data_IF_336709927206
#
_entry.id   IF_336709927206
#
_cell.length_a   1.000
_cell.length_b   1.000
_cell.length_c   1.000
_cell.angle_alpha   90.00
_cell.angle_beta   90.00
_cell.angle_gamma   90.00
#
_symmetry.space_group_name_H-M   'P 1'
#
loop_
_entity.id
_entity.type
_entity.pdbx_description
1 polymer ?
#
# COMPACT_ATOMS: atom_id res chain seq x y z
N UNK A 1 7.90 6.40 0.86
CA UNK A 1 8.93 6.32 1.15
C UNK A 1 9.85 5.72 2.39
N UNK A 2 10.94 5.44 2.29
CA UNK A 2 11.57 4.65 3.55
C UNK A 2 11.60 5.71 4.54
N UNK A 3 12.16 6.46 4.54
CA UNK A 3 11.84 8.34 5.53
C UNK A 3 10.57 8.09 6.08
N UNK A 4 9.46 7.86 5.28
CA UNK A 4 7.51 8.09 5.58
C UNK A 4 7.64 6.88 6.48
N UNK A 5 8.00 5.44 5.78
CA UNK A 5 7.69 4.53 7.12
C UNK A 5 8.50 4.71 8.60
N UNK A 6 9.46 4.94 8.47
CA UNK A 6 10.46 5.29 9.71
C UNK A 6 10.09 6.29 10.91
N UNK A 7 8.84 7.40 9.71
CA UNK A 7 7.97 8.67 10.58
C UNK A 7 6.72 8.27 10.68
N UNK A 8 6.23 6.55 10.93
CA UNK A 8 4.88 6.64 11.04
C UNK A 8 4.48 6.50 10.12
N UNK A 9 4.81 6.62 8.50
CA UNK A 9 4.16 6.62 7.11
C UNK A 9 3.52 8.15 7.00
N UNK A 10 3.84 9.20 7.78
CA UNK A 10 3.56 10.58 7.31
C UNK A 10 3.82 11.40 6.07
N UNK A 11 3.55 11.60 5.29
CA UNK A 11 3.59 11.82 3.56
C UNK A 11 3.36 12.93 3.47
N UNK A 12 1.88 13.24 3.74
CA UNK A 12 1.04 14.49 3.02
C UNK A 12 1.77 16.17 3.16
N UNK A 13 2.65 16.10 4.25
CA UNK A 13 3.15 17.74 4.30
C UNK A 13 4.44 17.56 4.37
N UNK A 14 4.73 16.56 4.07
CA UNK A 14 6.41 16.34 3.61
C UNK A 14 6.81 16.71 2.33
N UNK A 15 8.30 17.61 2.45
CA UNK A 15 8.87 18.38 1.11
C UNK A 15 10.29 17.91 1.77
N UNK A 16 10.88 16.98 1.02
CA UNK A 16 11.96 16.38 1.15
C UNK A 16 12.86 16.83 -0.45
N UNK A 17 14.18 17.30 -0.10
CA UNK A 17 14.79 18.20 -1.44
C UNK A 17 15.68 16.40 -1.49
N UNK A 18 15.51 15.85 -0.87
CA UNK A 18 16.52 14.55 -1.28
C UNK A 18 15.88 12.84 -1.51
N UNK A 19 14.99 13.11 -1.51
CA UNK A 19 13.50 11.97 -1.95
C UNK A 19 12.66 12.44 -2.35
N UNK A 20 12.05 11.14 -2.96
CA UNK A 20 10.17 11.35 -4.00
C UNK A 20 9.50 10.75 -3.10
N UNK A 21 8.26 11.80 -2.78
CA UNK A 21 7.43 11.58 -1.60
C UNK A 21 6.17 12.00 -2.76
N UNK A 22 5.93 10.67 -3.68
CA UNK A 22 4.72 9.68 -4.49
C UNK A 22 3.39 10.05 -3.91
N UNK A 23 3.30 10.01 -2.69
CA UNK A 23 2.37 10.08 -1.87
C UNK A 23 1.03 11.76 -2.15
N UNK A 24 2.24 12.82 -2.32
CA UNK A 24 1.71 13.93 -2.50
C UNK A 24 2.21 14.57 -3.72
N UNK A 25 1.84 14.47 -4.76
CA UNK A 25 2.63 14.81 -6.15
C UNK A 25 3.00 16.64 -6.09
N UNK A 26 2.24 17.31 -5.19
CA UNK A 26 2.69 18.63 -5.27
C UNK A 26 4.11 18.71 -4.68
N UNK A 27 4.78 17.87 -4.00
CA UNK A 27 6.33 18.01 -3.01
C UNK A 27 7.20 17.72 -4.17
N UNK A 28 6.96 17.30 -5.53
CA UNK A 28 8.10 17.33 -6.33
C UNK A 28 8.63 18.50 -6.84
N UNK A 29 7.95 19.56 -6.51
CA UNK A 29 8.30 21.15 -6.65
C UNK A 29 9.37 21.37 -5.44
N UNK A 30 9.68 20.47 -4.71
CA UNK A 30 10.72 20.60 -3.52
C UNK A 30 11.92 20.24 -3.54
N UNK A 31 12.07 19.39 -4.98
CA UNK A 31 13.29 19.30 -5.45
C UNK A 31 14.58 20.16 -5.98
N UNK A 32 15.92 20.77 -5.86
CA UNK A 32 16.36 21.88 -6.23
C UNK A 32 16.68 21.67 -7.72
N UNK A 33 16.69 23.39 -8.35
CA UNK A 33 17.19 22.69 -9.98
C UNK A 33 17.89 22.66 -9.58
N UNK A 34 18.34 21.69 -10.97
CA UNK A 34 19.04 20.98 -11.95
C UNK A 34 19.63 19.67 -11.02
N UNK A 35 18.85 19.11 -10.47
CA UNK A 35 18.92 18.04 -9.82
C UNK A 35 18.00 17.04 -10.25
N UNK A 36 18.70 16.25 -10.63
CA UNK A 36 17.88 14.92 -10.91
C UNK A 36 18.29 13.77 -9.61
N UNK A 37 17.36 13.17 -9.53
CA UNK A 37 16.76 12.52 -8.37
C UNK A 37 16.66 10.95 -8.40
N UNK A 38 17.36 9.59 -8.28
CA UNK A 38 17.04 8.26 -7.50
C UNK A 38 16.88 8.11 -6.92
N UNK A 39 15.70 7.57 -6.18
CA UNK A 39 15.41 6.98 -5.42
C UNK A 39 14.80 5.07 -5.31
N UNK A 40 15.03 4.21 -4.57
CA UNK A 40 14.78 3.32 -4.09
C UNK A 40 14.85 2.05 -3.26
N UNK A 41 14.09 1.48 -2.66
CA UNK A 41 13.34 1.00 -1.46
C UNK A 41 13.43 -0.44 -1.41
N UNK A 42 14.15 -1.35 -0.51
CA UNK A 42 13.63 -2.82 -0.38
C UNK A 42 13.22 -2.86 1.31
N UNK A 43 12.32 -4.04 1.71
CA UNK A 43 12.24 -4.39 2.62
C UNK A 43 12.05 -5.99 2.84
N UNK A 44 12.36 -6.19 4.45
CA UNK A 44 12.01 -7.48 5.02
C UNK A 44 10.95 -7.45 5.71
N UNK A 45 10.18 -8.34 5.81
CA UNK A 45 9.13 -8.55 6.86
C UNK A 45 9.46 -9.46 7.90
N UNK A 46 9.22 -9.36 8.84
CA UNK A 46 9.35 -10.97 9.43
C UNK A 46 7.86 -10.66 10.46
N UNK A 47 6.97 -11.90 10.43
CA UNK A 47 5.14 -11.47 10.80
C UNK A 47 5.30 -12.87 11.73
N UNK A 48 4.61 -12.76 12.73
CA UNK A 48 4.52 -13.80 14.14
C UNK A 48 2.96 -13.84 13.71
N UNK A 49 2.38 -14.67 13.28
CA UNK A 49 0.97 -14.94 14.27
C UNK A 49 0.67 -15.53 14.86
N UNK A 50 -0.41 -15.57 15.72
CA UNK A 50 -0.92 -16.31 16.90
C UNK A 50 -2.45 -16.19 17.07
N UNK A 51 -3.05 -16.95 17.21
CA UNK A 51 -4.36 -17.09 17.51
C UNK A 51 -4.35 -17.54 18.99
N UNK A 52 -3.76 -17.32 19.84
CA UNK A 52 -3.84 -17.93 21.16
C UNK A 52 -3.51 -19.30 21.32
N UNK A 53 -3.52 -20.59 20.54
CA UNK A 53 -2.75 -21.87 20.31
C UNK A 53 -1.82 -22.28 19.43
N UNK A 54 -1.78 -21.40 18.43
CA UNK A 54 -1.06 -21.58 17.28
C UNK A 54 0.01 -20.82 16.87
N UNK A 55 1.64 -20.51 16.91
CA UNK A 55 2.27 -19.44 16.57
C UNK A 55 2.53 -19.62 15.18
N UNK A 56 2.09 -19.12 14.21
CA UNK A 56 3.26 -19.09 12.97
C UNK A 56 4.40 -17.67 12.26
N UNK A 57 5.26 -18.12 11.77
CA UNK A 57 6.12 -16.92 11.70
C UNK A 57 6.15 -16.62 10.01
N UNK A 58 6.36 -15.98 9.44
CA UNK A 58 6.47 -15.93 8.17
C UNK A 58 7.33 -14.60 7.78
N UNK A 59 8.44 -15.05 6.97
CA UNK A 59 9.33 -13.93 6.48
C UNK A 59 9.43 -13.77 5.22
N UNK A 60 9.46 -12.36 4.66
CA UNK A 60 9.07 -11.70 3.08
C UNK A 60 10.11 -11.00 3.14
N UNK A 61 10.49 -10.92 1.59
CA UNK A 61 11.38 -9.97 1.51
C UNK A 61 10.83 -9.11 0.08
N UNK A 62 10.89 -7.98 -0.15
CA UNK A 62 10.02 -7.31 -1.18
C UNK A 62 10.45 -6.20 -1.49
N UNK A 63 10.62 -5.90 -3.12
CA UNK A 63 10.95 -4.71 -3.40
C UNK A 63 10.28 -3.29 -3.71
N UNK A 64 10.06 -2.40 -2.41
CA UNK A 64 9.36 -1.51 -2.04
C UNK A 64 9.13 -0.48 -3.75
N UNK A 65 9.81 0.28 -3.80
CA UNK A 65 9.38 1.20 -5.25
C UNK A 65 11.54 1.36 -5.90
N UNK A 66 11.31 2.09 -6.96
CA UNK A 66 12.36 2.82 -7.70
C UNK A 66 11.58 4.08 -8.39
N UNK A 67 11.92 5.38 -8.11
CA UNK A 67 11.38 6.29 -8.36
C UNK A 67 12.54 7.47 -9.19
N UNK A 68 12.02 7.83 -10.42
CA UNK A 68 13.12 9.39 -10.54
C UNK A 68 12.56 10.71 -10.57
N UNK A 69 13.14 11.15 -10.14
CA UNK A 69 12.58 13.10 -9.98
C UNK A 69 13.43 13.80 -10.69
N UNK A 70 13.19 15.08 -11.64
CA UNK A 70 13.81 15.97 -12.13
C UNK A 70 12.79 17.28 -12.35
N UNK A 71 13.68 18.34 -12.05
CA UNK A 71 12.93 19.46 -12.10
C UNK A 71 13.05 20.18 -13.64
N UNK A 72 11.67 20.84 -14.51
CA UNK A 72 11.52 21.22 -15.18
C UNK A 72 12.29 22.61 -15.75
N UNK A 73 11.69 23.25 -14.40
CA UNK A 73 11.91 25.02 -14.62
C UNK A 73 11.66 25.01 -13.01
N UNK A 74 11.96 26.84 -12.75
CA UNK A 74 11.25 27.08 -11.32
C UNK A 74 10.53 26.98 -10.81
N UNK A 75 9.19 26.24 -11.41
CA UNK A 75 7.87 26.33 -10.99
C UNK A 75 7.38 24.86 -10.89
N UNK A 76 7.77 23.92 -11.99
CA UNK A 76 7.66 22.54 -12.04
C UNK A 76 8.44 21.46 -12.12
N UNK A 77 8.15 20.67 -11.59
CA UNK A 77 9.10 19.23 -11.46
C UNK A 77 7.86 18.21 -12.03
N UNK A 78 8.77 16.75 -12.25
CA UNK A 78 8.13 16.12 -12.58
C UNK A 78 8.49 14.23 -12.65
N UNK A 79 7.93 13.33 -11.84
CA UNK A 79 8.27 12.51 -11.28
C UNK A 79 7.81 11.34 -12.30
N UNK A 80 8.97 10.15 -12.14
CA UNK A 80 8.06 8.75 -12.74
C UNK A 80 8.91 7.69 -12.03
N UNK A 81 7.76 6.91 -11.79
CA UNK A 81 8.00 5.57 -10.64
C UNK A 81 7.58 3.85 -10.52
N UNK A 82 8.08 3.01 -10.31
CA UNK A 82 7.64 1.91 -9.81
C UNK A 82 7.42 1.07 -8.76
N UNK A 83 6.13 0.98 -8.44
CA UNK A 83 5.65 0.24 -7.11
C UNK A 83 4.79 -0.68 -6.92
N UNK A 84 4.82 -1.67 -6.14
CA UNK A 84 3.89 -2.57 -5.87
C UNK A 84 2.52 -1.62 -5.49
N UNK A 85 1.13 -2.19 -5.58
CA UNK A 85 0.35 -1.35 -5.63
C UNK A 85 -0.68 -2.32 -4.42
N UNK A 86 -0.37 -3.32 -4.69
CA UNK A 86 -1.12 -4.31 -3.91
C UNK A 86 -0.35 -5.98 -3.52
N UNK A 87 -0.35 -6.53 -2.66
CA UNK A 87 -0.18 -8.03 -2.72
C UNK A 87 -0.74 -8.78 -2.22
N UNK A 88 -1.17 -9.96 -2.93
CA UNK A 88 -2.08 -11.01 -2.37
C UNK A 88 -1.65 -12.28 -1.67
N UNK A 89 -1.02 -12.82 -0.87
CA UNK A 89 -0.73 -13.99 -0.32
C UNK A 89 -1.16 -14.82 1.27
N UNK A 90 -1.81 -15.44 0.96
CA UNK A 90 -2.68 -16.61 1.58
C UNK A 90 -3.02 -18.11 1.46
N UNK A 91 -2.75 -18.88 2.64
CA UNK A 91 -3.10 -19.98 2.42
C UNK A 91 -3.90 -20.27 3.81
N UNK A 92 -5.10 -20.62 3.85
CA UNK A 92 -5.97 -21.41 4.99
C UNK A 92 -6.60 -22.85 4.65
N UNK A 93 -6.45 -23.22 5.71
CA UNK A 93 -7.49 -24.93 5.78
C UNK A 93 -8.54 -25.14 6.89
N UNK A 94 -9.53 -25.26 6.68
CA UNK A 94 -10.73 -25.58 6.79
C UNK A 94 -11.44 -27.08 6.96
N UNK A 95 -11.55 -27.25 8.09
CA UNK A 95 -11.96 -29.04 8.61
C UNK A 95 -13.78 -28.60 8.58
N UNK A 96 -14.32 -29.52 8.26
CA UNK A 96 -15.96 -29.29 8.31
C UNK A 96 -16.44 -30.94 8.82
N UNK A 97 -16.89 -31.06 9.72
CA UNK A 97 -17.19 -32.25 10.02
C UNK A 97 -18.31 -32.49 9.81
N UNK A 98 -19.06 -33.58 9.02
CA UNK A 98 -20.80 -33.74 9.42
C UNK A 98 -20.72 -34.84 10.18
N UNK A 99 -21.33 -34.69 11.33
CA UNK A 99 -21.98 -35.53 12.38
C UNK A 99 -22.91 -36.68 12.14
N UNK A 100 -24.02 -36.04 11.08
CA UNK A 100 -24.77 -37.14 10.89
C UNK A 100 -24.37 -38.57 9.30
N UNK A 101 -22.92 -37.67 9.13
CA UNK A 101 -22.27 -38.71 7.86
C UNK A 101 -21.08 -38.46 7.94
N UNK A 102 -20.13 -38.63 8.68
CA UNK A 102 -18.50 -38.65 9.31
C UNK A 102 -17.74 -38.45 8.24
N UNK A 103 -18.19 -39.47 7.00
CA UNK A 103 -17.09 -40.14 5.62
C UNK A 103 -17.45 -38.66 4.99
N UNK A 104 -18.66 -37.67 4.48
CA UNK A 104 -18.68 -36.47 4.22
C UNK A 104 -18.12 -35.56 4.95
N UNK A 105 -17.32 -36.13 5.40
CA UNK A 105 -16.56 -34.46 5.90
C UNK A 105 -15.68 -33.72 5.35
N UNK A 106 -15.56 -32.61 5.15
CA UNK A 106 -14.77 -31.67 4.29
C UNK A 106 -13.56 -31.46 4.32
N UNK A 107 -12.52 -31.05 3.83
CA UNK A 107 -11.18 -30.39 3.84
C UNK A 107 -11.47 -29.41 2.77
N UNK A 108 -11.00 -28.27 3.32
CA UNK A 108 -11.39 -27.33 2.18
C UNK A 108 -9.86 -26.33 2.29
N UNK A 109 -9.45 -26.10 0.79
CA UNK A 109 -8.02 -25.19 1.37
C UNK A 109 -8.47 -23.68 0.61
N UNK A 110 -8.22 -22.96 1.57
CA UNK A 110 -8.29 -21.28 0.50
C UNK A 110 -6.50 -21.27 0.16
N UNK A 111 -6.64 -20.65 -1.00
CA UNK A 111 -5.38 -19.83 -1.15
C UNK A 111 -5.92 -19.03 -2.25
N UNK A 112 -4.84 -17.40 -2.05
CA UNK A 112 -4.83 -16.17 -2.68
C UNK A 112 -3.42 -16.08 -3.12
N UNK A 113 -3.10 -15.68 -4.45
CA UNK A 113 -1.93 -15.31 -4.70
C UNK A 113 -1.89 -14.24 -5.57
N UNK A 114 -0.73 -13.55 -6.34
CA UNK A 114 -0.40 -12.39 -6.96
C UNK A 114 -0.67 -10.99 -6.12
N UNK A 115 -0.96 -9.90 -7.01
CA UNK A 115 -0.66 -8.82 -6.66
C UNK A 115 -1.06 -7.66 -7.67
N UNK A 116 -1.12 -6.36 -7.74
CA UNK A 116 -1.07 -5.41 -8.84
C UNK A 116 0.32 -4.58 -8.80
N UNK A 117 1.02 -4.06 -9.61
CA UNK A 117 2.17 -3.00 -9.85
C UNK A 117 1.40 -1.67 -10.00
N UNK A 118 2.06 -0.43 -10.09
CA UNK A 118 1.72 0.39 -10.37
C UNK A 118 3.22 1.22 -11.22
N UNK A 119 2.63 1.98 -12.60
CA UNK A 119 3.48 2.55 -12.89
C UNK A 119 3.29 3.80 -12.80
N UNK A 120 4.01 5.12 -12.31
CA UNK A 120 3.41 6.31 -12.47
C UNK A 120 3.86 7.41 -12.95
N UNK A 121 3.19 8.65 -13.67
CA UNK A 121 3.75 9.56 -14.24
C UNK A 121 3.44 10.92 -13.54
N UNK A 122 3.88 11.44 -13.21
CA UNK A 122 3.49 12.54 -12.03
C UNK A 122 4.35 14.07 -12.16
N UNK A 123 3.25 15.12 -12.09
CA UNK A 123 4.29 16.46 -12.17
C UNK A 123 3.68 17.40 -10.97
N UNK A 124 3.96 18.01 -10.57
CA UNK A 124 3.94 19.06 -9.37
C UNK A 124 3.95 20.70 -10.02
N UNK A 125 3.68 21.12 -9.81
CA UNK A 125 3.88 22.95 -10.06
C UNK A 125 3.27 24.08 -8.83
N UNK A 126 4.73 24.98 -8.69
CA UNK A 126 4.49 26.16 -7.97
C UNK A 126 3.34 27.06 -8.91
N UNK A 127 2.21 27.42 -8.24
CA UNK A 127 0.98 28.35 -8.96
C UNK A 127 1.17 29.45 -7.84
N UNK A 128 1.38 29.68 -6.86
CA UNK A 128 2.16 30.68 -6.08
C UNK A 128 3.13 30.67 -5.43
N UNK A 129 3.98 31.35 -5.11
CA UNK A 129 5.64 31.58 -3.97
C UNK A 129 5.08 30.10 -2.94
N UNK A 130 4.23 29.93 -2.65
CA UNK A 130 4.15 29.30 -1.32
C UNK A 130 3.19 27.99 -1.39
N UNK A 131 1.99 27.91 -2.61
CA UNK A 131 1.38 27.15 -2.84
C UNK A 131 1.58 26.19 -4.27
N UNK A 132 1.89 24.69 -4.07
CA UNK A 132 1.81 24.01 -4.84
C UNK A 132 0.70 22.74 -5.31
N UNK A 133 0.79 22.42 -6.49
CA UNK A 133 -0.28 21.31 -6.76
C UNK A 133 0.42 20.57 -7.84
N UNK A 134 -0.43 18.98 -7.34
CA UNK A 134 0.22 18.31 -8.65
C UNK A 134 -0.70 17.35 -8.78
N UNK A 135 -0.23 16.64 -9.80
CA UNK A 135 -1.16 15.39 -10.22
C UNK A 135 -0.16 13.95 -10.50
N UNK A 136 -0.40 13.02 -9.95
CA UNK A 136 -0.26 11.56 -10.60
C UNK A 136 -1.22 10.78 -11.66
N UNK A 137 -0.93 10.46 -12.72
CA UNK A 137 -1.39 9.19 -13.25
C UNK A 137 -0.83 8.49 -13.46
N UNK A 138 -1.35 6.50 -13.29
CA UNK A 138 -0.51 5.46 -12.84
C UNK A 138 -1.47 4.71 -13.85
N UNK A 139 -0.35 3.45 -14.34
CA UNK A 139 -0.77 2.38 -15.03
C UNK A 139 -0.85 1.58 -13.85
N UNK A 140 -1.97 0.55 -13.93
CA UNK A 140 -2.09 -0.97 -12.71
C UNK A 140 -2.30 -1.93 -13.58
N UNK A 141 -1.28 -2.66 -13.09
CA UNK A 141 -1.63 -3.97 -14.05
C UNK A 141 -1.13 -5.08 -13.35
N UNK A 142 -1.50 -6.77 -13.04
CA UNK A 142 -1.18 -7.62 -12.25
C UNK A 142 -2.51 -8.35 -12.54
N UNK A 143 -2.26 -10.01 -11.82
CA UNK A 143 -2.91 -10.82 -11.43
C UNK A 143 -3.11 -11.55 -10.44
N UNK A 144 -4.66 -11.87 -10.20
CA UNK A 144 -4.87 -12.07 -9.15
C UNK A 144 -5.83 -13.19 -9.21
N UNK A 145 -5.11 -14.35 -8.30
CA UNK A 145 -5.54 -15.69 -8.14
C UNK A 145 -6.35 -16.09 -6.82
N UNK A 146 -7.64 -16.38 -6.91
CA UNK A 146 -8.15 -16.99 -5.82
C UNK A 146 -8.31 -18.91 -6.14
N UNK A 147 -8.15 -19.23 -5.21
CA UNK A 147 -8.12 -21.12 -5.37
C UNK A 147 -8.84 -21.65 -4.19
N UNK A 148 -9.94 -22.55 -4.37
CA UNK A 148 -10.78 -22.88 -3.37
C UNK A 148 -10.61 -24.71 -3.61
N UNK A 149 -9.76 -25.43 -2.81
CA UNK A 149 -9.63 -27.14 -2.88
C UNK A 149 -10.30 -27.47 -1.84
N UNK A 150 -11.27 -28.26 -2.91
CA UNK A 150 -12.24 -29.35 -1.42
C UNK A 150 -11.84 -30.79 -1.93
N UNK A 151 -11.63 -31.37 -0.85
CA UNK A 151 -11.86 -32.63 -0.86
C UNK A 151 -12.45 -33.51 0.38
N UNK A 152 -12.82 -34.58 0.09
CA UNK A 152 -13.17 -35.33 1.18
C UNK A 152 -12.67 -37.00 1.79
N UNK A 153 -11.80 -36.89 2.39
CA UNK A 153 -10.47 -37.67 3.37
C UNK A 153 -11.12 -39.06 3.49
N UNK A 154 -12.22 -38.73 4.10
CA UNK A 154 -12.61 -40.04 4.41
C UNK A 154 -14.10 -40.83 3.30
N UNK A 155 -14.12 -40.11 2.13
CA UNK A 155 -15.16 -40.75 1.16
C UNK A 155 -13.98 -40.70 -0.07
N UNK A 156 -13.79 -42.20 -0.48
CA UNK A 156 -12.79 -42.14 -1.62
C UNK A 156 -13.69 -42.00 -3.22
N UNK A 157 -15.26 -42.50 -2.78
CA UNK A 157 -16.43 -41.78 -3.84
C UNK A 157 -16.55 -40.55 -4.52
N UNK A 158 -16.14 -39.93 -3.55
CA UNK A 158 -16.42 -38.47 -3.70
C UNK A 158 -14.86 -37.66 -4.27
N UNK A 159 -15.24 -37.41 -5.49
CA UNK A 159 -14.21 -36.77 -6.26
C UNK A 159 -13.66 -34.88 -5.43
N UNK A 160 -12.32 -35.11 -5.22
CA UNK A 160 -11.85 -33.18 -5.13
C UNK A 160 -12.18 -32.39 -6.26
N UNK A 161 -12.94 -31.58 -5.59
CA UNK A 161 -12.81 -30.60 -6.55
C UNK A 161 -12.65 -28.85 -6.21
N UNK A 162 -11.35 -28.57 -7.57
CA UNK A 162 -10.58 -27.65 -7.30
C UNK A 162 -11.43 -26.65 -8.10
N UNK A 163 -11.72 -25.04 -7.51
CA UNK A 163 -11.96 -23.96 -8.41
C UNK A 163 -11.19 -22.76 -8.54
N UNK A 164 -10.68 -22.38 -9.45
CA UNK A 164 -9.85 -21.37 -9.17
C UNK A 164 -10.60 -20.28 -10.18
N UNK A 165 -10.44 -18.77 -9.16
CA UNK A 165 -10.68 -17.68 -10.18
C UNK A 165 -9.63 -16.78 -10.01
N UNK A 166 -9.44 -16.54 -11.41
CA UNK A 166 -8.42 -15.62 -12.18
C UNK A 166 -8.90 -14.55 -12.36
N UNK A 167 -8.09 -12.93 -12.26
CA UNK A 167 -8.81 -11.79 -12.85
C UNK A 167 -7.26 -11.29 -13.00
N UNK A 168 -7.26 -10.98 -14.84
CA UNK A 168 -6.13 -9.79 -15.28
C UNK A 168 -6.61 -8.52 -15.43
N UNK A 169 -5.70 -7.65 -13.94
CA UNK A 169 -5.97 -6.60 -13.94
C UNK A 169 -5.45 -5.57 -15.12
N UNK A 170 -5.81 -4.26 -15.93
CA UNK A 170 -5.38 -3.64 -16.88
C UNK A 170 -6.20 -2.41 -16.55
N UNK A 171 -5.58 -1.23 -15.52
CA UNK A 171 -6.47 -0.24 -15.54
C UNK A 171 -5.60 0.88 -14.94
N UNK A 172 -5.86 2.11 -14.30
CA UNK A 172 -5.39 3.12 -14.19
C UNK A 172 -5.79 3.71 -12.56
N UNK A 173 -5.29 5.17 -12.53
CA UNK A 173 -5.54 5.41 -10.75
C UNK A 173 -4.95 7.16 -10.96
N UNK A 174 -5.69 7.81 -10.31
CA UNK A 174 -5.29 9.17 -10.67
C UNK A 174 -5.36 9.70 -9.00
N UNK A 175 -4.52 10.98 -8.30
CA UNK A 175 -4.07 11.24 -7.69
C UNK A 175 -3.50 12.83 -7.82
N UNK A 176 -4.17 13.35 -6.72
CA UNK A 176 -3.98 14.69 -6.67
C UNK A 176 -3.18 15.14 -5.55
N UNK A 177 -2.47 16.13 -5.88
CA UNK A 177 -2.31 16.49 -4.28
C UNK A 177 -1.83 18.24 -4.42
N UNK A 178 -2.00 18.98 -3.08
CA UNK A 178 -1.78 20.63 -2.96
C UNK A 178 -0.89 20.38 -1.76
N UNK A 179 -0.01 21.01 -1.64
CA UNK A 179 0.98 22.07 -0.35
C UNK A 179 0.81 23.06 -0.30
N UNK A 180 0.79 23.82 0.52
CA UNK A 180 1.06 25.56 0.93
C UNK A 180 1.82 25.25 2.41
N UNK A 181 2.97 26.14 2.44
CA UNK A 181 3.96 26.31 2.93
C UNK A 181 3.99 27.63 3.18
N UNK A 182 4.34 27.96 4.64
CA UNK A 182 4.20 29.11 5.34
C UNK A 182 5.90 29.21 6.44
N UNK A 183 6.74 30.04 5.69
CA UNK A 183 7.61 30.66 6.87
C UNK A 183 6.93 31.27 7.51
N UNK A 184 6.86 30.91 8.80
CA UNK A 184 7.08 32.43 10.03
C UNK A 184 7.79 32.90 10.83
N UNK A 185 9.46 32.28 10.21
CA UNK A 185 10.50 33.09 10.71
C UNK A 185 11.83 32.04 9.99
N UNK A 186 13.00 32.48 9.77
CA UNK A 186 13.88 32.01 8.96
C UNK A 186 13.98 30.39 9.54
N UNK A 187 14.01 30.59 11.12
CA UNK A 187 13.64 29.05 11.85
C UNK A 187 12.27 28.33 11.62
N UNK A 188 11.31 28.75 11.25
CA UNK A 188 10.18 28.12 11.70
C UNK A 188 9.14 28.20 10.35
N UNK A 189 9.24 26.80 9.87
CA UNK A 189 8.45 26.51 8.12
C UNK A 189 7.28 25.89 8.80
N UNK A 190 6.42 25.65 8.20
CA UNK A 190 4.97 25.06 8.41
C UNK A 190 4.57 24.74 6.84
N UNK A 191 3.82 22.98 6.91
CA UNK A 191 3.58 23.12 5.64
C UNK A 191 2.21 22.24 5.41
N UNK A 192 1.71 22.51 5.01
CA UNK A 192 -0.36 22.37 5.08
C UNK A 192 -0.17 21.28 3.87
N UNK A 193 -0.80 19.81 3.75
CA UNK A 193 -0.75 18.74 2.40
C UNK A 193 -2.01 18.36 2.77
N UNK A 194 -2.79 18.35 1.28
CA UNK A 194 -3.79 17.93 1.10
C UNK A 194 -3.31 16.74 0.02
N UNK A 195 -4.44 15.36 -0.11
CA UNK A 195 -4.79 14.83 -1.49
C UNK A 195 -5.80 14.04 -1.59
N UNK A 196 -5.92 13.61 -3.01
CA UNK A 196 -7.54 13.03 -3.07
C UNK A 196 -7.17 12.32 -4.25
N UNK A 197 -8.00 11.52 -4.28
CA UNK A 197 -7.58 10.29 -4.90
C UNK A 197 -9.11 9.85 -5.55
N UNK A 198 -9.59 9.92 -6.68
CA UNK A 198 -10.98 9.52 -7.23
C UNK A 198 -11.41 8.13 -7.21
N UNK A 199 -11.99 7.34 -7.04
CA UNK A 199 -12.26 5.69 -6.50
C UNK A 199 -12.76 5.63 -8.04
N UNK A 200 -12.44 4.11 -8.84
CA UNK A 200 -13.50 4.03 -9.91
C UNK A 200 -13.21 2.20 -9.71
N UNK A 201 -14.32 1.61 -10.63
CA UNK A 201 -14.08 0.28 -10.90
C UNK A 201 -12.51 0.18 -11.88
N UNK A 202 -11.79 -1.26 -11.62
CA UNK A 202 -10.81 -1.18 -12.25
C UNK A 202 -10.68 -2.27 -13.20
N UNK A 203 -10.67 -2.02 -14.45
CA UNK A 203 -10.75 -2.91 -15.72
C UNK A 203 -10.03 -4.33 -16.02
N UNK A 204 -10.42 -5.37 -16.03
CA UNK A 204 -10.01 -6.45 -15.77
C UNK A 204 -10.98 -7.44 -16.92
N UNK A 205 -10.00 -8.75 -16.73
CA UNK A 205 -10.73 -9.71 -17.45
C UNK A 205 -10.49 -11.24 -16.37
N UNK A 206 -12.01 -11.97 -16.17
CA UNK A 206 -11.84 -12.65 -15.18
C UNK A 206 -12.08 -13.84 -15.79
N UNK A 207 -11.94 -15.30 -14.91
CA UNK A 207 -12.34 -16.45 -15.46
C UNK A 207 -12.77 -17.42 -14.39
N UNK A 208 -13.25 -18.26 -14.10
CA UNK A 208 -13.54 -19.16 -13.14
C UNK A 208 -13.31 -20.52 -13.94
N UNK A 209 -11.72 -21.35 -13.34
CA UNK A 209 -12.29 -22.31 -14.01
C UNK A 209 -12.13 -23.47 -12.37
N UNK A 210 -13.12 -25.03 -13.41
CA UNK A 210 -13.00 -25.83 -12.30
C UNK A 210 -12.38 -27.04 -12.91
N UNK A 211 -12.01 -27.78 -11.71
CA UNK A 211 -11.27 -29.18 -11.63
C UNK A 211 -11.57 -30.32 -10.98
N UNK A 212 -11.95 -31.22 -11.70
CA UNK A 212 -12.88 -32.33 -10.73
C UNK A 212 -11.72 -33.49 -11.29
N UNK A 213 -11.60 -34.40 -10.21
CA UNK A 213 -10.85 -35.36 -10.42
C UNK A 213 -9.40 -35.65 -9.30
N UNK A 214 -8.75 -36.95 -9.71
CA UNK A 214 -7.52 -37.60 -8.77
C UNK A 214 -6.37 -37.95 -9.86
N UNK A 215 -5.22 -37.98 -9.32
CA UNK A 215 -4.60 -38.90 -10.01
C UNK A 215 -4.60 -39.95 -10.76
N UNK A 216 -5.58 -40.40 -10.18
CA UNK A 216 -6.10 -41.98 -10.41
C UNK A 216 -6.83 -41.92 -11.19
N UNK A 217 -8.04 -40.98 -11.16
CA UNK A 217 -9.19 -41.35 -12.27
C UNK A 217 -9.12 -39.71 -13.38
N UNK A 218 -7.52 -39.65 -13.30
CA UNK A 218 -7.78 -38.40 -14.31
C UNK A 218 -8.74 -36.94 -13.89
N UNK A 219 -8.03 -36.09 -14.47
CA UNK A 219 -8.71 -34.41 -13.83
C UNK A 219 -9.91 -34.18 -15.42
N UNK A 220 -10.88 -33.48 -15.10
CA UNK A 220 -11.83 -32.81 -15.88
C UNK A 220 -11.26 -31.07 -15.71
N UNK A 221 -11.22 -30.62 -16.81
CA UNK A 221 -10.96 -29.20 -16.05
C UNK A 221 -12.16 -28.21 -16.92
N UNK A 222 -12.97 -27.59 -16.67
CA UNK A 222 -14.11 -26.88 -17.07
C UNK A 222 -13.47 -25.34 -16.72
N UNK A 223 -13.02 -24.15 -17.85
CA UNK A 223 -12.97 -22.69 -17.76
C UNK A 223 -14.19 -22.02 -18.17
N UNK A 224 -14.34 -21.31 -17.47
CA UNK A 224 -15.71 -20.31 -18.25
C UNK A 224 -15.20 -19.12 -18.05
N UNK A 225 -14.86 -17.90 -19.06
CA UNK A 225 -14.67 -16.43 -19.26
C UNK A 225 -16.27 -16.02 -18.26
N UNK A 226 -15.82 -15.15 -17.46
CA UNK A 226 -16.50 -14.44 -16.56
C UNK A 226 -16.30 -12.94 -16.15
N UNK A 227 -17.38 -11.95 -15.85
CA UNK A 227 -17.53 -10.59 -15.56
C UNK A 227 -17.24 -10.39 -13.97
N UNK A 228 -16.05 -10.12 -13.35
CA UNK A 228 -15.96 -10.04 -12.20
C UNK A 228 -15.42 -8.50 -11.74
N UNK A 229 -16.39 -7.71 -11.02
CA UNK A 229 -16.34 -6.06 -10.46
C UNK A 229 -15.24 -6.18 -9.41
N UNK A 230 -14.54 -5.16 -9.40
CA UNK A 230 -13.52 -5.00 -8.12
C UNK A 230 -13.20 -3.15 -8.76
N UNK A 231 -12.96 -2.83 -7.25
CA UNK A 231 -12.76 -1.52 -7.32
C UNK A 231 -11.68 -1.02 -6.57
N UNK A 232 -11.23 0.36 -6.71
CA UNK A 232 -10.09 1.33 -5.68
C UNK A 232 -11.44 2.35 -5.27
N UNK A 233 -10.56 2.56 -3.90
CA UNK A 233 -11.47 3.84 -3.01
C UNK A 233 -11.00 4.62 -3.29
N UNK A 234 -12.22 5.66 -2.98
CA UNK A 234 -12.05 7.28 -3.20
C UNK A 234 -11.02 7.66 -1.87
N UNK A 235 -10.02 8.15 -2.10
CA UNK A 235 -8.78 8.54 -1.12
C UNK A 235 -9.20 9.88 -0.40
N UNK A 236 -9.40 10.31 0.47
CA UNK A 236 -8.83 12.28 1.14
C UNK A 236 -6.97 11.55 2.25
N UNK A 237 -6.91 12.70 2.43
CA UNK A 237 -6.16 12.40 3.02
C UNK A 237 -5.52 13.92 3.12
N UNK A 238 -5.41 14.07 4.50
CA UNK A 238 -4.23 16.07 4.78
C UNK A 238 -3.04 15.49 5.80
N UNK A 239 -2.19 16.33 5.84
CA UNK A 239 -1.48 16.28 6.97
C UNK A 239 -0.61 17.62 6.76
N UNK A 240 -0.20 18.06 7.84
CA UNK A 240 0.82 19.24 8.60
C UNK A 240 2.46 18.49 8.88
N UNK A 241 3.12 19.79 8.17
CA UNK A 241 4.50 19.45 9.00
C UNK A 241 4.84 20.68 9.55
N UNK A 242 6.21 20.79 10.36
CA UNK A 242 6.79 21.85 11.14
C UNK A 242 8.10 21.41 11.10
N UNK A 243 9.18 22.54 10.72
CA UNK A 243 10.38 22.39 10.72
C UNK A 243 11.02 23.44 11.09
N UNK A 244 11.66 23.34 12.76
CA UNK A 244 11.91 24.43 12.76
C UNK A 244 14.12 24.09 12.92
N UNK A 245 14.47 24.82 12.14
CA UNK A 245 16.06 25.33 12.23
C UNK A 245 16.61 24.40 11.51
N UNK A 246 15.54 23.89 10.16
CA UNK A 246 16.39 22.73 9.05
C UNK A 246 16.62 21.87 9.81
N UNK A 247 16.56 21.31 11.30
CA UNK A 247 17.16 19.94 12.08
C UNK A 247 15.84 19.64 12.60
N UNK A 248 14.79 19.84 12.89
CA UNK A 248 13.76 19.15 13.50
C UNK A 248 12.42 19.11 12.42
N UNK A 249 12.00 18.19 11.99
CA UNK A 249 10.82 18.31 11.20
C UNK A 249 9.66 17.35 12.23
N UNK A 250 8.41 17.76 12.43
CA UNK A 250 7.34 16.99 13.26
C UNK A 250 6.04 17.10 12.22
N UNK A 251 5.96 16.01 11.80
CA UNK A 251 4.47 15.84 11.17
C UNK A 251 3.36 15.46 11.50
N UNK A 252 2.03 15.23 11.31
CA UNK A 252 0.77 14.45 11.45
C UNK A 252 0.29 14.39 10.14
N UNK A 253 -0.75 12.91 9.60
CA UNK A 253 -1.46 12.92 8.48
C UNK A 253 -2.54 12.39 9.55
N UNK A 254 -3.83 12.50 8.47
CA UNK A 254 -4.67 11.91 8.29
C UNK A 254 -5.01 11.22 7.25
N UNK A 255 -5.58 10.32 7.19
CA UNK A 255 -6.34 9.59 5.86
C UNK A 255 -8.07 8.82 6.17
N UNK A 256 -8.61 8.99 4.77
CA UNK A 256 -9.53 8.45 4.86
C UNK A 256 -9.91 7.49 3.69
N UNK A 257 -10.07 6.41 3.36
CA UNK A 257 -10.86 5.56 2.21
C UNK A 257 -12.06 5.35 2.72
N UNK A 258 -12.71 5.27 1.31
CA UNK A 258 -13.98 4.97 1.11
C UNK A 258 -14.44 3.68 0.49
N UNK A 259 -13.95 2.63 0.96
CA UNK A 259 -14.16 1.01 1.07
C UNK A 259 -15.24 0.45 0.91
N UNK A 260 -15.93 1.23 1.69
CA UNK A 260 -17.80 0.87 1.46
C UNK A 260 -18.64 0.65 0.33
N UNK A 261 -18.03 1.61 -0.61
CA UNK A 261 -18.50 1.83 -1.97
C UNK A 261 -17.86 1.13 -2.57
N UNK A 262 -16.94 0.35 -2.71
CA UNK A 262 -16.31 -0.36 -3.52
C UNK A 262 -16.65 -2.21 -3.33
N UNK A 263 -16.53 -2.88 -4.87
CA UNK A 263 -16.87 -3.74 -4.70
C UNK A 263 -15.93 -4.72 -5.09
N UNK A 264 -15.46 -5.99 -4.45
CA UNK A 264 -14.50 -6.76 -4.63
C UNK A 264 -14.97 -8.51 -5.38
N UNK A 265 -14.41 -8.75 -6.22
CA UNK A 265 -15.66 -10.01 -7.19
C UNK A 265 -16.74 -10.30 -6.94
N UNK A 266 -17.68 -9.30 -7.50
CA UNK A 266 -19.04 -9.10 -7.80
C UNK A 266 -19.57 -8.54 -5.77
N UNK A 267 -18.45 -8.83 -5.11
CA UNK A 267 -19.45 -8.53 -3.23
C UNK A 267 -18.86 -7.17 -3.30
N UNK A 268 -20.27 -6.75 -2.42
CA UNK A 268 -20.06 -5.29 -2.39
C UNK A 268 -20.00 -4.82 -0.61
N UNK A 269 -20.20 -6.08 -0.07
CA UNK A 269 -20.09 -6.07 1.50
C UNK A 269 -18.67 -6.52 2.09
N UNK A 270 -18.20 -6.75 1.49
CA UNK A 270 -16.29 -7.26 1.95
C UNK A 270 -15.93 -6.32 2.32
N UNK A 271 -15.86 -5.09 1.98
CA UNK A 271 -14.51 -3.99 2.81
C UNK A 271 -15.69 -2.42 4.15
N UNK A 272 -15.29 -2.41 4.92
CA UNK A 272 -15.63 -1.39 5.15
C UNK A 272 -14.32 0.42 4.85
N UNK A 273 -15.25 1.29 5.36
CA UNK A 273 -13.93 2.88 5.09
C UNK A 273 -13.08 2.41 6.32
N UNK A 274 -11.92 2.94 5.44
CA UNK A 274 -10.41 2.96 6.06
C UNK A 274 -10.74 4.37 6.80
N UNK A 275 -9.78 4.66 7.88
CA UNK A 275 -9.28 5.68 8.43
C UNK A 275 -7.69 5.15 8.91
N UNK A 276 -7.08 6.31 8.91
CA UNK A 276 -5.43 6.15 9.44
C UNK A 276 -4.82 7.70 10.13
N UNK A 277 -4.37 7.33 11.43
CA UNK A 277 -3.41 8.79 11.61
C UNK A 277 -2.29 7.75 12.09
N UNK A 278 -1.50 8.93 11.50
CA UNK A 278 0.05 9.12 11.68
C UNK A 278 0.88 10.34 12.45
N UNK A 279 1.65 9.87 13.03
CA UNK A 279 2.66 11.05 13.71
C UNK A 279 4.11 10.69 13.31
N UNK A 280 4.50 11.74 13.08
CA UNK A 280 6.27 11.18 12.86
C UNK A 280 7.18 12.77 13.20
N UNK A 281 8.75 12.43 13.48
CA UNK A 281 9.45 13.62 13.78
C UNK A 281 10.62 12.57 12.85
N UNK A 282 11.65 13.87 12.12
CA UNK A 282 13.04 13.33 12.40
C UNK A 282 13.64 14.47 12.91
N UNK A 283 15.10 14.17 13.64
CA UNK A 283 15.71 15.24 14.11
C UNK A 283 17.49 15.11 13.34
N UNK A 284 18.12 16.02 13.01
CA UNK A 284 19.27 16.34 12.67
C UNK A 284 20.01 16.86 13.41
N UNK A 285 21.12 16.48 14.48
CA UNK A 285 21.72 16.97 15.84
C UNK A 285 22.19 18.32 15.46
N UNK A 286 23.25 18.27 14.05
CA UNK A 286 24.28 19.42 13.43
C UNK A 286 24.25 19.10 12.42
N UNK A 287 23.71 19.93 10.81
CA UNK A 287 23.92 19.71 9.56
C UNK A 287 25.43 20.31 9.30
N UNK A 288 26.38 20.72 10.17
CA UNK A 288 27.48 21.66 10.10
C UNK A 288 28.57 21.02 10.86
N UNK A 289 28.25 19.51 12.23
CA UNK A 289 29.27 19.61 12.70
C UNK A 289 30.35 18.72 11.94
N UNK A 290 31.46 18.80 12.73
CA UNK A 290 32.36 17.45 12.24
C UNK A 290 32.44 16.23 12.60
N UNK A 291 31.62 15.91 13.62
CA UNK A 291 30.94 14.42 13.60
C UNK A 291 30.11 13.52 12.95
N UNK A 292 30.87 12.68 11.87
CA UNK A 292 29.48 11.91 11.33
C UNK A 292 28.34 11.24 12.26
N UNK A 293 28.45 11.52 13.52
CA UNK A 293 27.01 10.87 13.99
C UNK A 293 26.11 12.54 14.27
N UNK A 294 26.55 13.72 14.19
CA UNK A 294 25.88 15.01 13.82
C UNK A 294 25.16 15.72 12.83
N UNK A 295 25.26 14.16 11.35
CA UNK A 295 24.61 14.75 10.48
C UNK A 295 23.74 13.16 10.05
N UNK A 296 23.83 12.59 11.17
CA UNK A 296 22.45 11.25 11.12
C UNK A 296 21.16 11.65 11.29
N UNK A 297 20.18 11.19 10.52
CA UNK A 297 18.84 11.57 10.66
C UNK A 297 18.38 10.99 11.52
N UNK A 298 17.83 11.31 13.17
CA UNK A 298 17.03 10.22 13.72
C UNK A 298 15.50 10.86 13.37
N UNK A 299 14.59 9.39 13.36
CA UNK A 299 13.61 9.66 12.67
C UNK A 299 12.63 8.44 13.92
N UNK A 300 11.60 8.82 14.26
CA UNK A 300 10.51 8.03 14.83
C UNK A 300 9.21 8.30 14.34
N UNK A 301 8.37 7.31 14.75
CA UNK A 301 6.76 7.59 14.75
C UNK A 301 5.96 6.55 14.99
N UNK A 302 4.54 7.11 14.95
CA UNK A 302 3.68 5.65 15.44
C UNK A 302 2.35 6.09 14.41
N UNK A 303 1.75 4.87 14.22
CA UNK A 303 0.40 5.22 13.48
C UNK A 303 -0.92 4.47 14.22
N UNK A 304 -1.88 4.41 13.46
CA UNK A 304 -2.75 3.51 14.32
C UNK A 304 -4.15 3.67 12.55
N UNK A 305 -4.36 2.33 12.67
CA UNK A 305 -5.42 2.17 11.40
C UNK A 305 -6.16 1.28 11.99
N UNK A 306 -7.75 1.96 11.31
CA UNK A 306 -8.97 0.61 11.43
C UNK A 306 -8.57 0.06 9.85
N UNK A 307 -8.96 -1.32 9.98
CA UNK A 307 -8.71 -1.88 8.61
C UNK A 307 -9.58 -1.98 7.57
N UNK A 308 -9.54 -1.96 6.41
CA UNK A 308 -10.87 -1.70 5.37
C UNK A 308 -11.95 -3.18 5.12
N UNK A 309 -11.25 -4.05 5.68
CA UNK A 309 -11.70 -5.76 4.98
C UNK A 309 -12.65 -6.22 6.68
N UNK A 310 -13.42 -7.20 6.06
CA UNK A 310 -14.40 -7.27 7.11
C UNK A 310 -14.44 -8.87 7.52
N UNK A 311 -14.02 -9.66 8.59
CA UNK A 311 -13.87 -10.87 9.02
C UNK A 311 -15.27 -11.01 9.55
N UNK A 312 -15.98 -12.32 8.83
CA UNK A 312 -17.29 -12.71 8.92
C UNK A 312 -18.49 -11.70 9.40
N UNK A 313 -18.09 -10.65 8.44
CA UNK A 313 -19.15 -9.39 8.74
C UNK A 313 -18.91 -8.56 9.82
N UNK A 314 -17.69 -9.11 10.77
CA UNK A 314 -17.13 -7.68 11.33
C UNK A 314 -16.07 -7.07 10.76
N UNK A 315 -15.91 -5.92 10.97
CA UNK A 315 -14.89 -5.22 11.27
C UNK A 315 -13.39 -6.08 11.36
N UNK A 316 -12.17 -6.18 10.67
CA UNK A 316 -11.33 -7.04 11.70
C UNK A 316 -10.59 -6.06 12.61
N UNK A 317 -9.36 -6.85 13.66
CA UNK A 317 -8.61 -5.28 14.48
C UNK A 317 -7.78 -4.58 14.18
N UNK A 318 -8.10 -3.42 14.66
CA UNK A 318 -7.27 -2.59 14.92
C UNK A 318 -6.04 -2.30 14.52
N UNK A 319 -5.25 -2.00 13.78
CA UNK A 319 -3.77 -1.95 13.49
C UNK A 319 -3.25 -0.69 14.05
N UNK A 320 -1.83 -0.86 14.93
CA UNK A 320 -1.15 0.43 15.60
C UNK A 320 0.38 -0.05 15.03
N UNK A 321 1.17 0.67 15.40
CA UNK A 321 2.81 0.45 15.10
C UNK A 321 3.31 1.72 15.52
N UNK A 322 4.59 1.63 16.14
CA UNK A 322 5.80 2.32 16.35
C UNK A 322 6.72 2.27 15.25
N UNK A 323 7.30 3.36 14.80
CA UNK A 323 8.46 3.14 13.94
C UNK A 323 9.70 3.85 14.54
N UNK A 324 10.77 3.54 14.18
CA UNK A 324 12.24 4.45 14.08
C UNK A 324 13.15 3.80 12.97
N UNK A 325 13.69 5.00 12.90
CA UNK A 325 14.45 4.58 11.64
C UNK A 325 16.10 5.77 11.40
N UNK A 326 16.89 5.63 10.76
CA UNK A 326 18.27 6.93 10.48
C UNK A 326 18.17 6.70 9.20
N UNK A 327 18.65 8.00 8.63
CA UNK A 327 19.29 8.43 7.58
C UNK A 327 20.73 8.59 8.25
N UNK A 328 21.69 7.74 6.84
CA UNK A 328 22.94 7.68 6.84
C UNK A 328 22.88 8.65 5.83
N UNK A 329 23.98 9.33 5.53
CA UNK A 329 24.51 10.14 4.81
C UNK A 329 25.88 9.43 4.08
N UNK A 330 25.85 9.32 2.87
CA UNK A 330 26.47 8.86 2.21
C UNK A 330 27.80 9.96 2.30
N UNK A 331 29.44 9.49 2.45
CA UNK A 331 30.63 10.48 2.57
C UNK A 331 30.56 10.63 0.83
#
# INVERSE_FOLDING_TARGET
SSNSRAMGGIAYGLRDKYQTNFANPASYTAVDSLTFMFDGGISMQNTNFSDGTVKKNAKNSSFDYITMQFRLSKWGAMSIGLLPYSNVGYTMASYQENTEYPENSASTTYAGEGGLHQLYLGAGFKIFKNLSVGANISYLWGDITHTRSQSFPSNSTVMPLTTVTGMEITSYKLDFGAQYTHQFSKKHVATLGVVFSPGHDLNNDAYVQNQKGNSSTGYTTTQKDTILTMGIPMTLGAGVTYVYDDRLTVGADVMFQKWSSTTFMNNSDVFCNRAKIAVGAEYVPNLLGRSYLSHIKYRLGAYYSKPYYKIDGARAANEYGVTAGFGLPLP
#
